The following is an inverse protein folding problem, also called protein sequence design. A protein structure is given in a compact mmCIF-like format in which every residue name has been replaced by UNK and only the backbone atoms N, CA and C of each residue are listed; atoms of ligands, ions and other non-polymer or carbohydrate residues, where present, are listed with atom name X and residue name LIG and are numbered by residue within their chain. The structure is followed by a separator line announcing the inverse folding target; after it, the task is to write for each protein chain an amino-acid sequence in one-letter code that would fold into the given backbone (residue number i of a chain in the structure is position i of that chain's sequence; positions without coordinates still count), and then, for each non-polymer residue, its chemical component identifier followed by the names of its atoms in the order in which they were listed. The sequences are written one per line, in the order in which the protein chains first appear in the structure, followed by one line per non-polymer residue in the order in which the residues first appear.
data_IF_404008990104
#
_entry.id   IF_404008990104
#
_cell.length_a   1.000
_cell.length_b   1.000
_cell.length_c   1.000
_cell.angle_alpha   90.00
_cell.angle_beta   90.00
_cell.angle_gamma   90.00
#
_symmetry.space_group_name_H-M   'P 1'
#
loop_
_entity.id
_entity.type
_entity.pdbx_description
1 polymer ?
#
# COMPACT_ATOMS: atom_id res chain seq x y z
N UNK A 1 4.79 -14.76 20.73
CA UNK A 1 3.52 -14.33 20.44
C UNK A 1 2.53 -14.58 21.70
N UNK A 2 2.54 -15.89 22.28
CA UNK A 2 1.50 -16.36 23.03
C UNK A 2 2.40 -15.69 24.42
N UNK A 3 3.45 -14.95 25.14
CA UNK A 3 4.09 -14.36 26.07
C UNK A 3 3.55 -12.79 25.89
N UNK A 4 3.47 -12.75 24.29
CA UNK A 4 2.76 -10.80 24.09
C UNK A 4 1.19 -11.03 24.74
N UNK A 5 0.83 -12.05 24.23
CA UNK A 5 -0.65 -12.00 24.63
C UNK A 5 -1.04 -12.06 25.91
N UNK A 6 -0.33 -12.50 27.02
CA UNK A 6 -0.14 -12.32 28.46
C UNK A 6 0.02 -11.37 29.04
N UNK A 7 0.64 -10.15 28.19
CA UNK A 7 0.69 -8.96 28.64
C UNK A 7 2.46 -8.68 29.02
N UNK A 8 3.16 -9.72 28.37
CA UNK A 8 4.83 -9.74 28.30
C UNK A 8 5.84 -8.56 27.57
N UNK A 9 6.06 -7.32 28.47
CA UNK A 9 6.59 -6.62 27.79
C UNK A 9 8.24 -6.61 27.23
N UNK A 10 8.85 -7.65 27.23
CA UNK A 10 9.83 -8.07 26.92
C UNK A 10 9.43 -8.92 25.02
N UNK A 11 8.71 -9.41 25.27
CA UNK A 11 8.37 -10.27 24.33
C UNK A 11 7.84 -9.33 23.14
N UNK A 12 7.00 -8.44 23.65
CA UNK A 12 6.28 -7.00 22.39
C UNK A 12 7.61 -6.39 22.22
N UNK A 13 8.58 -5.86 22.90
CA UNK A 13 9.89 -5.33 22.43
C UNK A 13 10.61 -6.45 21.47
N UNK A 14 10.25 -7.44 21.73
CA UNK A 14 11.31 -8.37 20.81
C UNK A 14 10.50 -8.75 19.58
N UNK A 15 8.88 -8.43 19.26
CA UNK A 15 8.07 -8.55 18.15
C UNK A 15 8.26 -7.36 17.27
N UNK A 16 8.71 -5.92 18.27
CA UNK A 16 8.97 -4.84 17.68
C UNK A 16 10.41 -4.79 16.64
N UNK A 17 11.31 -5.11 17.00
CA UNK A 17 12.85 -5.39 17.23
C UNK A 17 12.80 -5.90 15.77
N UNK A 18 11.91 -7.29 15.59
CA UNK A 18 11.79 -8.22 14.49
C UNK A 18 11.39 -7.50 13.27
N UNK A 19 10.16 -6.59 13.87
CA UNK A 19 9.11 -6.82 12.59
C UNK A 19 9.27 -5.43 12.07
N UNK A 20 9.82 -4.09 12.88
CA UNK A 20 9.55 -2.55 12.72
C UNK A 20 9.88 -2.13 11.41
N UNK A 21 11.19 -2.49 10.82
CA UNK A 21 11.97 -2.66 9.93
C UNK A 21 11.25 -2.78 8.21
N UNK A 22 10.44 -3.72 8.50
CA UNK A 22 9.87 -4.56 7.34
C UNK A 22 8.30 -3.47 7.30
N UNK A 23 7.71 -3.18 8.39
CA UNK A 23 6.27 -2.77 8.53
C UNK A 23 6.91 -1.25 8.17
N UNK A 24 7.69 -0.53 8.65
CA UNK A 24 8.26 0.96 8.12
C UNK A 24 8.48 1.07 6.51
N UNK A 25 8.86 -0.39 5.93
CA UNK A 25 9.20 -0.59 4.52
C UNK A 25 7.79 -0.18 3.64
N UNK A 26 6.97 -1.15 4.71
CA UNK A 26 4.93 -1.41 4.17
C UNK A 26 4.87 0.05 4.31
N UNK A 27 4.97 1.06 5.49
CA UNK A 27 3.92 2.35 5.63
C UNK A 27 4.72 3.00 4.58
N UNK A 28 5.89 3.14 4.10
CA UNK A 28 6.20 4.15 3.38
C UNK A 28 5.63 4.19 1.95
N UNK A 29 5.56 3.22 1.62
CA UNK A 29 4.54 2.96 -0.03
C UNK A 29 3.09 3.67 0.62
N UNK A 30 2.43 3.69 1.42
CA UNK A 30 1.30 4.28 1.67
C UNK A 30 0.94 5.40 2.53
N UNK A 31 2.53 6.51 2.63
CA UNK A 31 2.77 7.63 3.55
C UNK A 31 3.29 8.96 2.76
N UNK A 32 2.47 9.93 2.66
CA UNK A 32 2.77 10.70 1.54
C UNK A 32 4.93 11.52 2.15
N UNK A 33 4.98 11.06 3.37
CA UNK A 33 6.09 11.32 3.52
C UNK A 33 6.79 10.45 4.79
N UNK A 34 7.81 10.69 5.02
CA UNK A 34 8.54 9.95 5.90
C UNK A 34 8.16 9.69 7.03
N UNK A 35 7.54 11.09 8.05
CA UNK A 35 7.22 11.32 8.89
C UNK A 35 5.79 10.89 8.92
N UNK A 36 4.67 11.16 8.01
CA UNK A 36 3.50 10.14 7.78
C UNK A 36 3.70 8.77 7.95
N UNK A 37 4.59 8.22 7.72
CA UNK A 37 4.97 6.82 7.63
C UNK A 37 5.37 6.15 9.12
N UNK A 38 6.26 7.24 9.97
CA UNK A 38 6.58 7.13 11.28
C UNK A 38 5.66 6.92 12.34
N UNK A 39 4.45 8.21 12.00
CA UNK A 39 3.48 7.78 12.91
C UNK A 39 2.27 6.80 12.63
N UNK A 40 2.22 6.25 11.44
CA UNK A 40 1.11 4.82 10.57
C UNK A 40 1.92 3.53 11.38
N UNK A 41 3.34 3.79 11.43
CA UNK A 41 4.16 2.76 11.95
C UNK A 41 3.66 2.54 13.22
N UNK A 42 3.47 3.84 14.33
CA UNK A 42 3.73 3.58 15.61
C UNK A 42 1.79 3.24 15.67
N UNK A 43 0.83 3.90 15.30
CA UNK A 43 0.05 3.50 15.36
C UNK A 43 -0.56 2.18 14.98
N UNK A 44 -0.08 1.60 13.89
CA UNK A 44 -0.01 0.47 13.93
C UNK A 44 0.13 -0.49 14.55
N UNK A 45 1.39 -0.47 15.50
CA UNK A 45 1.74 -1.14 16.59
C UNK A 45 1.32 -1.35 17.55
N UNK A 46 0.33 -0.07 18.10
CA UNK A 46 -0.55 -0.10 18.93
C UNK A 46 -1.64 -0.61 18.42
N UNK A 47 -2.37 -0.97 17.80
CA UNK A 47 -2.86 -1.87 17.29
C UNK A 47 -2.76 -3.25 17.33
N UNK A 48 -2.15 -3.56 16.67
CA UNK A 48 -1.26 -4.49 16.98
C UNK A 48 -1.00 -5.26 18.29
N UNK A 49 -0.54 -4.65 19.17
CA UNK A 49 -0.01 -5.14 20.53
C UNK A 49 -1.62 -5.31 21.20
N UNK A 50 -2.42 -4.30 21.27
CA UNK A 50 -4.29 -3.98 21.51
C UNK A 50 -4.77 -5.40 21.03
N UNK A 51 -4.35 -6.03 19.79
CA UNK A 51 -5.55 -6.65 19.01
C UNK A 51 -4.56 -8.12 19.28
N UNK A 52 -3.57 -8.28 19.54
CA UNK A 52 -2.54 -9.70 19.41
C UNK A 52 -3.71 -11.00 19.94
N UNK A 53 -4.19 -10.52 20.92
CA UNK A 53 -5.58 -11.64 21.39
C UNK A 53 -6.55 -12.31 20.57
N UNK A 54 -6.71 -11.34 19.39
CA UNK A 54 -7.07 -12.22 18.18
C UNK A 54 -6.29 -12.70 17.45
N UNK A 55 -5.45 -12.45 17.61
CA UNK A 55 -4.63 -13.62 16.38
C UNK A 55 -4.60 -15.27 16.93
N UNK A 56 -5.15 -15.80 15.95
CA UNK A 56 -5.93 -17.04 16.16
C UNK A 56 -4.84 -18.17 15.43
N UNK A 57 -3.71 -17.86 15.16
CA UNK A 57 -2.76 -18.64 14.64
C UNK A 57 -3.15 -19.07 13.12
N UNK A 58 -4.24 -18.24 12.39
CA UNK A 58 -4.62 -18.56 11.02
C UNK A 58 -3.59 -18.00 10.11
N UNK A 59 -3.06 -18.57 9.11
CA UNK A 59 -1.95 -17.69 8.46
C UNK A 59 -0.79 -17.41 8.79
N UNK A 60 -0.21 -16.62 8.22
CA UNK A 60 1.14 -15.89 9.48
C UNK A 60 1.13 -14.82 9.91
N UNK A 61 1.62 -14.62 10.92
CA UNK A 61 1.62 -13.29 11.92
C UNK A 61 2.30 -12.40 11.18
N UNK A 62 3.38 -12.38 10.61
CA UNK A 62 3.58 -11.20 9.59
C UNK A 62 2.42 -10.97 8.29
N UNK A 63 1.44 -11.67 7.94
CA UNK A 63 0.82 -10.93 7.44
C UNK A 63 -0.57 -10.82 7.98
N UNK A 64 -1.15 -11.22 9.35
CA UNK A 64 -1.71 -10.51 10.12
C UNK A 64 -1.30 -9.09 10.66
N UNK A 65 -0.51 -9.04 10.92
CA UNK A 65 0.69 -7.45 11.39
C UNK A 65 0.29 -6.79 9.60
N UNK A 66 0.96 -6.83 8.46
CA UNK A 66 0.37 -6.15 7.42
C UNK A 66 -0.84 -5.61 7.32
N UNK A 67 -1.53 -6.92 7.31
CA UNK A 67 -3.34 -5.94 7.39
C UNK A 67 -3.32 -5.03 8.27
N UNK A 68 -3.26 -4.96 9.82
CA UNK A 68 -3.33 -4.03 10.27
C UNK A 68 -2.87 -2.40 10.02
N UNK A 69 -1.27 -2.46 9.67
CA UNK A 69 -0.64 -1.53 9.01
C UNK A 69 -1.38 -0.91 8.40
N UNK A 70 -1.68 -1.68 7.22
CA UNK A 70 -2.43 -1.24 5.81
C UNK A 70 -3.46 -0.78 6.39
N UNK A 71 -4.66 -1.34 6.67
CA UNK A 71 -5.75 -0.83 7.16
C UNK A 71 -5.50 0.73 7.99
N UNK A 72 -4.79 0.77 8.97
CA UNK A 72 -4.15 2.40 9.30
C UNK A 72 -3.59 2.93 8.55
N UNK A 73 -3.02 2.62 7.44
CA UNK A 73 -2.36 3.56 6.66
C UNK A 73 -3.69 4.29 6.01
N UNK A 74 -4.69 3.06 5.64
CA UNK A 74 -5.85 3.73 4.89
C UNK A 74 -7.11 4.40 5.66
N UNK A 75 -7.16 4.31 7.06
CA UNK A 75 -7.78 4.74 7.63
C UNK A 75 -7.42 6.40 7.52
N UNK A 76 -5.77 6.45 7.83
CA UNK A 76 -5.36 8.03 8.02
C UNK A 76 -5.68 8.50 6.36
N UNK A 77 -5.50 8.01 5.33
CA UNK A 77 -5.59 8.33 4.03
C UNK A 77 -7.20 9.10 3.73
N UNK A 78 -7.90 8.01 4.58
CA UNK A 78 -9.42 8.68 4.04
C UNK A 78 -10.05 9.50 4.71
N UNK A 79 -9.41 9.93 6.37
CA UNK A 79 -9.47 11.15 7.03
C UNK A 79 -9.09 12.24 6.09
N UNK A 80 -6.95 12.59 5.82
CA UNK A 80 -6.48 13.03 5.60
C UNK A 80 -7.48 13.62 3.26
N UNK A 81 -8.16 12.89 2.97
CA UNK A 81 -8.56 13.37 1.85
C UNK A 81 -9.75 13.36 1.44
N UNK A 82 -10.70 13.64 1.97
CA UNK A 82 -11.55 13.47 2.39
C UNK A 82 -12.41 13.46 0.83
N UNK A 83 -13.24 12.36 0.16
CA UNK A 83 -13.36 11.82 -1.40
C UNK A 83 -14.23 12.82 -1.69
N UNK A 84 -13.37 13.67 -2.15
CA UNK A 84 -13.96 14.39 -3.66
C UNK A 84 -14.79 13.24 -4.69
N UNK A 85 -16.15 13.35 -4.65
CA UNK A 85 -17.04 12.12 -5.55
C UNK A 85 -16.30 12.72 -6.89
N UNK A 86 -15.21 11.66 -7.29
CA UNK A 86 -14.83 11.81 -8.45
C UNK A 86 -15.75 11.30 -9.76
N UNK A 87 -16.00 12.35 -10.65
CA UNK A 87 -16.94 12.90 -11.59
C UNK A 87 -16.32 11.22 -12.20
N UNK A 88 -17.28 10.36 -13.02
CA UNK A 88 -17.20 9.22 -13.13
C UNK A 88 -15.94 9.09 -14.56
N UNK A 89 -14.57 9.22 -14.02
CA UNK A 89 -13.74 9.27 -15.78
C UNK A 89 -14.21 8.26 -16.28
N UNK A 90 -14.07 8.11 -17.47
CA UNK A 90 -14.55 7.02 -18.65
C UNK A 90 -13.72 6.03 -18.31
N UNK A 91 -14.09 5.02 -18.66
CA UNK A 91 -13.81 3.48 -18.47
C UNK A 91 -12.33 3.53 -19.77
N UNK A 92 -11.25 3.60 -19.13
CA UNK A 92 -10.00 3.80 -20.34
C UNK A 92 -9.91 2.42 -20.42
N UNK A 93 -9.70 1.47 -21.82
CA UNK A 93 -10.03 0.00 -22.33
C UNK A 93 -8.08 0.03 -22.17
N UNK A 94 -7.95 -1.13 -20.80
CA UNK A 94 -6.42 -1.56 -20.48
C UNK A 94 -5.97 -1.95 -22.19
N UNK A 95 -5.70 -1.07 -22.65
CA UNK A 95 -5.20 -1.64 -23.94
C UNK A 95 -3.68 -1.25 -24.25
N UNK A 96 -2.76 -2.46 -24.51
CA UNK A 96 -1.80 -2.59 -24.72
C UNK A 96 -0.46 -2.88 -23.63
N UNK A 97 -0.35 -4.30 -23.60
CA UNK A 97 0.56 -5.09 -22.84
C UNK A 97 1.96 -4.13 -23.48
N UNK A 98 3.33 -3.49 -22.81
CA UNK A 98 4.78 -3.30 -22.85
C UNK A 98 4.49 -4.77 -23.22
N UNK A 99 4.82 -5.59 -24.38
CA UNK A 99 5.19 -6.96 -24.64
C UNK A 99 7.02 -6.54 -25.00
N UNK A 100 7.77 -5.30 -25.02
CA UNK A 100 9.04 -5.37 -24.85
C UNK A 100 9.47 -5.88 -23.11
N UNK A 101 10.58 -6.80 -23.39
CA UNK A 101 11.22 -7.04 -22.04
C UNK A 101 12.35 -5.43 -21.68
N UNK A 102 11.78 -4.76 -21.07
CA UNK A 102 12.56 -3.60 -20.71
C UNK A 102 12.79 -4.05 -19.32
N UNK A 103 14.43 -3.54 -19.56
CA UNK A 103 15.00 -4.07 -17.99
C UNK A 103 14.79 -2.55 -17.89
N UNK A 104 14.53 -2.34 -16.78
CA UNK A 104 14.36 -0.69 -15.64
C UNK A 104 15.12 -1.58 -14.56
N UNK A 105 16.18 -0.70 -14.01
CA UNK A 105 16.17 -0.98 -12.90
C UNK A 105 15.03 -0.29 -11.66
N UNK A 106 14.93 -1.59 -10.40
CA UNK A 106 13.64 -1.68 -9.55
C UNK A 106 13.48 0.16 -8.78
N UNK A 107 14.90 0.39 -8.63
CA UNK A 107 14.97 1.52 -7.75
C UNK A 107 14.14 2.95 -8.71
N UNK A 108 14.34 2.82 -10.03
CA UNK A 108 14.13 4.13 -10.81
C UNK A 108 12.15 3.52 -10.83
N UNK A 109 11.77 1.85 -10.93
CA UNK A 109 10.15 1.75 -10.90
C UNK A 109 9.39 2.14 -9.51
N UNK A 110 10.56 2.25 -8.56
CA UNK A 110 10.00 2.49 -7.08
C UNK A 110 10.02 3.92 -7.43
N UNK A 111 10.44 4.90 -7.64
CA UNK A 111 10.73 6.40 -7.68
C UNK A 111 9.45 6.61 -8.52
N UNK A 112 9.01 5.87 -9.54
CA UNK A 112 7.87 6.39 -10.74
C UNK A 112 6.45 6.25 -9.89
N UNK A 113 6.60 5.21 -8.99
CA UNK A 113 5.37 4.73 -8.73
C UNK A 113 5.62 5.48 -7.23
N UNK A 114 6.73 6.37 -6.82
CA UNK A 114 5.93 7.18 -5.61
C UNK A 114 5.99 8.22 -6.13
N UNK A 115 5.59 8.50 -7.14
CA UNK A 115 5.38 10.01 -8.12
C UNK A 115 4.42 9.98 -8.54
N UNK A 116 3.47 8.81 -8.75
CA UNK A 116 2.03 8.77 -9.12
C UNK A 116 1.34 9.87 -8.03
N UNK A 117 -0.26 10.46 -8.50
CA UNK A 117 -1.09 11.15 -7.66
C UNK A 117 -1.31 10.15 -6.57
N UNK A 118 -1.54 10.74 -5.62
CA UNK A 118 -1.78 9.76 -3.85
C UNK A 118 -2.91 8.70 -4.26
N UNK A 119 -4.07 8.88 -4.41
CA UNK A 119 -5.66 8.16 -5.45
C UNK A 119 -4.67 6.91 -6.15
N UNK A 120 -3.98 7.01 -7.10
CA UNK A 120 -3.58 6.11 -8.29
C UNK A 120 -2.76 5.01 -7.27
N UNK A 121 -1.54 5.96 -6.94
CA UNK A 121 -0.33 5.04 -5.62
C UNK A 121 -1.09 4.23 -4.77
N UNK A 122 -2.14 4.82 -3.88
CA UNK A 122 -2.76 3.29 -3.34
C UNK A 122 -3.79 2.96 -3.99
N UNK A 123 -4.34 3.04 -4.94
CA UNK A 123 -4.67 1.41 -5.80
C UNK A 123 -3.75 0.89 -6.31
N UNK A 124 -2.81 1.35 -6.85
CA UNK A 124 -1.79 0.42 -7.81
C UNK A 124 -1.04 -0.03 -6.85
N UNK A 125 -0.22 0.12 -5.52
CA UNK A 125 0.54 -0.63 -4.76
C UNK A 125 -0.95 -1.28 -3.88
N UNK A 126 -1.71 -1.46 -3.74
CA UNK A 126 -2.73 -2.38 -3.31
C UNK A 126 -3.12 -3.85 -4.29
N UNK A 127 -3.24 -3.14 -5.31
CA UNK A 127 -3.66 -4.50 -6.37
C UNK A 127 -2.31 -4.96 -6.93
N UNK A 128 -0.94 -4.04 -7.17
CA UNK A 128 -0.12 -4.76 -7.52
C UNK A 128 1.42 -5.28 -6.57
N UNK A 129 1.14 -4.78 -5.70
CA UNK A 129 1.93 -4.82 -4.43
C UNK A 129 1.16 -5.93 -3.56
N UNK A 130 0.06 -5.62 -2.76
CA UNK A 130 -0.37 -7.07 -2.25
C UNK A 130 -1.19 -7.61 -2.24
N UNK A 131 -1.41 -7.28 -3.98
CA UNK A 131 -2.22 -8.42 -4.41
C UNK A 131 -4.17 -8.69 -4.22
N UNK A 132 -4.33 -7.33 -3.61
CA UNK A 132 -6.08 -7.38 -3.20
C UNK A 132 -6.79 -7.09 -4.47
N UNK A 133 -8.08 -7.70 -4.49
CA UNK A 133 -9.00 -7.70 -5.58
C UNK A 133 -9.47 -5.68 -5.11
N UNK A 134 -9.87 -5.45 -6.18
CA UNK A 134 -10.69 -4.53 -6.49
C UNK A 134 -11.67 -4.41 -5.27
N UNK A 135 -12.30 -5.55 -5.31
CA UNK A 135 -13.54 -5.49 -4.40
C UNK A 135 -13.49 -4.78 -2.94
N UNK A 136 -12.15 -5.87 -2.58
CA UNK A 136 -11.32 -5.45 -1.38
C UNK A 136 -10.85 -4.06 -1.12
N UNK A 137 -9.97 -3.56 -2.19
CA UNK A 137 -9.84 -2.12 -2.28
C UNK A 137 -10.83 -1.30 -2.28
N UNK A 138 -12.35 -1.63 -2.58
CA UNK A 138 -13.31 -0.41 -2.84
C UNK A 138 -14.13 -0.46 -1.53
N UNK A 139 -13.86 -2.17 -0.70
CA UNK A 139 -14.02 -1.51 0.35
C UNK A 139 -13.59 -0.99 1.50
N UNK A 140 -11.80 -1.20 1.08
CA UNK A 140 -11.04 -0.43 2.00
C UNK A 140 -11.33 0.95 2.14
N UNK A 141 -10.95 1.54 0.84
CA UNK A 141 -11.29 2.80 0.58
C UNK A 141 -11.87 3.59 0.49
N UNK A 142 -13.42 2.68 0.77
CA UNK A 142 -14.74 3.62 0.99
C UNK A 142 -14.89 4.48 -1.02
N UNK A 143 -14.80 3.14 -1.52
CA UNK A 143 -15.00 3.73 -3.42
C UNK A 143 -15.72 2.48 -3.99
N UNK A 144 -16.18 2.55 -4.84
CA UNK A 144 -16.66 1.37 -5.58
C UNK A 144 -15.46 0.94 -6.65
N UNK A 145 -16.16 -0.40 -7.26
CA UNK A 145 -14.76 -0.89 -8.07
C UNK A 145 -14.55 -0.29 -8.99
N UNK A 146 -15.41 -0.10 -9.45
CA UNK A 146 -14.88 0.75 -10.99
C UNK A 146 -14.37 1.64 -10.90
N UNK A 147 -14.38 2.50 -10.07
CA UNK A 147 -13.62 3.95 -9.71
C UNK A 147 -12.19 2.81 -9.22
N UNK A 148 -12.04 1.91 -8.60
CA UNK A 148 -10.63 1.22 -7.84
C UNK A 148 -10.11 1.07 -9.70
N UNK A 149 -10.89 0.36 -10.73
CA UNK A 149 -10.58 -0.29 -12.04
C UNK A 149 -9.50 1.29 -12.52
N UNK A 150 -10.42 2.40 -12.87
CA UNK A 150 -10.10 3.46 -13.62
C UNK A 150 -9.08 4.33 -12.94
N UNK A 151 -8.81 4.20 -11.29
CA UNK A 151 -7.34 4.51 -10.93
C UNK A 151 -6.42 3.42 -11.11
N UNK A 152 -6.16 2.44 -11.05
CA UNK A 152 -5.19 1.90 -11.49
C UNK A 152 -5.08 1.73 -12.65
N UNK A 153 -6.05 1.79 -13.78
CA UNK A 153 -5.98 2.30 -15.41
C UNK A 153 -5.36 3.31 -15.65
N UNK A 154 -5.45 4.61 -15.20
CA UNK A 154 -4.53 5.43 -14.57
C UNK A 154 -3.16 5.73 -14.64
N UNK A 155 -2.88 4.87 -13.69
CA UNK A 155 -1.87 4.78 -12.53
C UNK A 155 -0.98 4.07 -13.58
N UNK A 156 -1.15 2.98 -14.45
CA UNK A 156 -0.69 2.74 -15.26
C UNK A 156 0.03 3.22 -16.64
N UNK A 157 -0.82 4.18 -16.98
CA UNK A 157 -0.74 4.96 -18.63
C UNK A 157 0.27 5.94 -17.94
N UNK A 158 0.01 6.47 -16.55
CA UNK A 158 1.24 7.55 -16.15
C UNK A 158 2.46 6.65 -16.21
N UNK A 159 2.75 5.20 -15.48
CA UNK A 159 4.08 4.52 -15.31
C UNK A 159 4.10 4.35 -16.52
N UNK A 160 3.43 3.95 -17.48
CA UNK A 160 3.96 3.67 -19.19
C UNK A 160 4.60 4.45 -20.06
N UNK A 161 4.20 6.23 -19.56
CA UNK A 161 4.59 7.29 -20.34
C UNK A 161 5.84 7.68 -19.17
N UNK A 162 6.19 7.45 -18.06
CA UNK A 162 6.94 7.51 -17.35
C UNK A 162 8.77 6.39 -17.87
N UNK A 163 7.74 5.24 -18.18
CA UNK A 163 8.98 4.59 -18.95
C UNK A 163 9.70 4.98 -19.76
N UNK A 164 8.48 4.83 -20.89
CA UNK A 164 9.30 5.52 -22.43
C UNK A 164 10.01 6.74 -22.23
N UNK A 165 9.98 7.56 -21.22
CA UNK A 165 10.05 9.16 -21.37
C UNK A 165 11.70 8.49 -20.88
N UNK A 166 11.87 7.69 -19.75
CA UNK A 166 13.36 7.57 -19.05
C UNK A 166 14.09 6.64 -20.45
N UNK A 167 13.36 5.69 -20.76
CA UNK A 167 14.10 4.96 -22.08
C UNK A 167 14.83 5.46 -23.30
N UNK A 168 14.06 7.16 -23.82
CA UNK A 168 14.00 7.75 -24.93
C UNK A 168 15.45 8.95 -24.47
N UNK A 169 15.77 9.07 -23.16
CA UNK A 169 16.66 9.55 -22.65
C UNK A 169 18.23 8.72 -22.54
N UNK A 170 17.93 7.28 -22.15
CA UNK A 170 19.30 6.54 -21.99
C UNK A 170 19.77 6.23 -23.84
N UNK A 171 19.11 6.61 -24.66
CA UNK A 171 19.49 6.64 -25.96
C UNK A 171 20.06 7.71 -26.78
#
# INVERSE_FOLDING_TARGET
IDKCKQGDRQAAEKIYQIFSAKMFALCLRFSKDRADAEDTLQDGFIKIFTSIGQYTGKGSFEGWMKRIMINTAMEKFRKNSPLQIVEELPEIEDNEDIDEEVSIPEEVLADFVNQLPERYKMVFNLYVIEEMSHKDIAALLGINEGTSKSNLARAREILKRKVKEYLDHEQ
#
